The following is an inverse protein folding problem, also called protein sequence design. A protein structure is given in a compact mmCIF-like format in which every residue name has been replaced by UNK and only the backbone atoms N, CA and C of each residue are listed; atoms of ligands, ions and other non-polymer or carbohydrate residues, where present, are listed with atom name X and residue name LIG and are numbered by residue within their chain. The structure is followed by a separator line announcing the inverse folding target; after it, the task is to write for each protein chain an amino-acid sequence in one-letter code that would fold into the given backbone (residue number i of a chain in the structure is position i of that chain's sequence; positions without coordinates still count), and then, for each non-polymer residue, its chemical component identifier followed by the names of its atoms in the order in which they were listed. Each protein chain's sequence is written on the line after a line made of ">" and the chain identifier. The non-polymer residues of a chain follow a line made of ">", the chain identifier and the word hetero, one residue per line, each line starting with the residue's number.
data_IF_857961012411
#
_entry.id   IF_857961012411
#
_cell.length_a   1.000
_cell.length_b   1.000
_cell.length_c   1.000
_cell.angle_alpha   90.00
_cell.angle_beta   90.00
_cell.angle_gamma   90.00
#
_symmetry.space_group_name_H-M   'P 1'
#
loop_
_entity.id
_entity.type
_entity.pdbx_description
1 polymer ?
#
# COMPACT_ATOMS: atom_id res chain seq x y z
N UNK A 1 2.96 61.50 67.31
CA UNK A 1 3.12 60.07 67.16
C UNK A 1 2.55 59.24 65.97
N UNK A 2 3.64 58.98 65.25
CA UNK A 2 3.47 58.37 63.58
C UNK A 2 3.06 57.10 63.63
N UNK A 3 1.74 57.13 63.19
CA UNK A 3 1.08 55.81 62.57
C UNK A 3 1.60 55.15 61.32
N UNK A 4 2.73 54.19 61.19
CA UNK A 4 3.12 53.31 60.22
C UNK A 4 1.96 52.31 59.93
N UNK A 5 1.25 52.81 58.52
CA UNK A 5 0.52 51.48 58.26
C UNK A 5 1.33 50.54 57.23
N UNK A 6 1.18 49.33 57.75
CA UNK A 6 2.45 47.66 57.12
C UNK A 6 0.76 47.90 56.38
N UNK A 7 1.32 47.87 55.07
CA UNK A 7 0.26 46.98 53.76
C UNK A 7 0.52 45.75 53.65
N UNK A 8 -0.02 44.75 53.87
CA UNK A 8 0.53 43.32 53.58
C UNK A 8 0.07 42.96 52.19
N UNK A 9 1.02 42.96 50.90
CA UNK A 9 0.38 42.41 50.07
C UNK A 9 0.49 41.09 49.77
N UNK A 10 -1.10 40.56 49.52
CA UNK A 10 -1.55 38.90 49.83
C UNK A 10 -1.15 38.81 48.42
N UNK A 11 -0.29 38.10 47.99
CA UNK A 11 0.55 37.25 46.44
C UNK A 11 -0.42 36.04 46.62
N UNK A 12 -1.73 35.95 45.83
CA UNK A 12 -2.27 34.91 45.24
C UNK A 12 -1.92 33.85 44.19
N UNK A 13 -0.82 33.63 44.34
CA UNK A 13 -0.74 32.27 43.57
C UNK A 13 -1.79 31.37 42.35
N UNK A 14 -2.45 32.02 41.80
CA UNK A 14 -3.43 31.15 41.01
C UNK A 14 -2.67 30.14 40.44
N UNK A 15 -2.87 28.64 40.94
CA UNK A 15 -2.35 27.83 40.38
C UNK A 15 -3.35 27.59 39.19
N UNK A 16 -3.05 27.54 37.96
CA UNK A 16 -3.53 26.90 37.21
C UNK A 16 -3.76 25.34 36.94
N UNK A 17 -4.80 24.19 37.21
CA UNK A 17 -4.41 23.02 36.92
C UNK A 17 -3.60 23.14 35.32
N UNK A 18 -2.78 22.78 34.94
CA UNK A 18 -2.36 22.08 33.40
C UNK A 18 -3.09 21.12 34.11
N UNK A 19 -4.14 20.76 32.65
CA UNK A 19 -4.71 19.90 32.60
C UNK A 19 -3.94 18.96 31.51
N UNK A 20 -3.30 17.74 31.52
CA UNK A 20 -2.31 17.12 30.92
C UNK A 20 -3.34 16.07 30.27
N UNK A 21 -3.50 16.86 28.85
CA UNK A 21 -4.47 15.48 28.05
C UNK A 21 -3.94 14.39 27.83
N UNK A 22 -3.60 13.23 28.43
CA UNK A 22 -2.53 12.18 28.08
C UNK A 22 -4.27 11.80 26.85
N UNK A 23 -3.55 11.70 25.62
CA UNK A 23 -4.29 10.97 24.58
C UNK A 23 -4.41 9.75 24.70
N UNK A 24 -5.01 9.02 25.21
CA UNK A 24 -4.99 7.68 25.10
C UNK A 24 -5.61 7.18 23.50
N UNK A 25 -4.59 6.95 22.42
CA UNK A 25 -4.43 5.77 21.32
C UNK A 25 -5.28 4.72 22.19
N UNK A 26 -6.02 4.12 21.09
CA UNK A 26 -6.77 3.06 21.52
C UNK A 26 -6.96 2.85 19.83
N UNK A 27 -6.22 1.38 19.68
CA UNK A 27 -5.92 0.94 18.44
C UNK A 27 -7.30 -0.52 18.44
N UNK A 28 -8.12 -0.77 17.54
CA UNK A 28 -8.90 -1.60 17.25
C UNK A 28 -8.55 -2.68 15.83
N UNK A 29 -8.37 -3.94 16.69
CA UNK A 29 -8.13 -4.55 15.48
C UNK A 29 -9.52 -5.35 14.94
N UNK A 30 -9.54 -4.78 13.16
CA UNK A 30 -10.64 -5.46 12.71
C UNK A 30 -9.65 -6.27 11.69
N UNK A 31 -10.65 -7.74 11.01
CA UNK A 31 -10.52 -8.74 10.47
C UNK A 31 -10.89 -8.76 8.89
N UNK A 32 -10.19 -8.46 8.14
CA UNK A 32 -10.69 -8.56 6.73
C UNK A 32 -11.01 -9.87 6.06
N UNK A 33 -10.31 -10.23 6.24
CA UNK A 33 -10.22 -12.14 6.10
C UNK A 33 -9.42 -13.19 6.54
N UNK A 34 -9.94 -14.44 7.29
CA UNK A 34 -9.69 -15.53 7.84
C UNK A 34 -8.76 -16.35 7.05
N UNK A 35 -9.05 -16.49 5.44
CA UNK A 35 -8.81 -17.21 4.53
C UNK A 35 -7.60 -17.13 4.01
N UNK A 36 -7.18 -15.70 4.20
CA UNK A 36 -5.63 -15.03 3.38
C UNK A 36 -4.60 -16.38 3.97
N UNK A 37 -4.21 -17.24 3.37
CA UNK A 37 -3.28 -18.31 3.79
C UNK A 37 -2.11 -18.06 3.16
N UNK A 38 -1.07 -17.47 3.76
CA UNK A 38 0.67 -17.55 3.62
C UNK A 38 0.25 -15.47 3.20
N UNK A 39 -0.41 -15.19 3.50
CA UNK A 39 -0.37 -13.54 3.53
C UNK A 39 1.10 -12.75 3.75
N UNK A 40 1.66 -12.17 2.62
CA UNK A 40 3.25 -11.78 3.05
C UNK A 40 3.17 -10.57 2.28
N UNK A 41 2.10 -10.09 1.53
CA UNK A 41 1.88 -8.21 1.04
C UNK A 41 0.35 -7.67 0.92
N UNK A 42 0.50 -6.52 1.23
CA UNK A 42 -0.37 -5.86 1.20
C UNK A 42 -0.82 -4.58 0.35
N UNK A 43 -1.63 -4.23 -0.10
CA UNK A 43 -1.57 -3.02 -0.89
C UNK A 43 -3.27 -1.90 -0.79
N UNK A 44 -3.07 -1.06 -0.94
CA UNK A 44 -4.66 -0.41 -0.93
C UNK A 44 -5.09 0.55 -1.49
N UNK A 45 -5.77 0.89 -2.20
CA UNK A 45 -6.29 1.40 -3.26
C UNK A 45 -8.19 1.71 -2.86
N UNK A 46 -8.43 2.14 -4.29
CA UNK A 46 -10.18 2.13 -4.45
C UNK A 46 -9.86 1.43 -6.08
N UNK A 47 -10.03 0.32 -5.78
CA UNK A 47 -10.02 -0.92 -6.74
C UNK A 47 -10.99 -0.90 -7.82
N UNK A 48 -12.37 0.05 -7.67
CA UNK A 48 -13.53 0.05 -8.61
C UNK A 48 -14.30 1.38 -8.91
N UNK A 49 -13.53 2.34 -8.24
CA UNK A 49 -13.65 3.65 -8.30
C UNK A 49 -14.78 4.09 -7.67
N UNK A 50 -15.24 3.46 -6.91
CA UNK A 50 -16.46 3.60 -6.09
C UNK A 50 -16.67 4.97 -4.72
N UNK A 51 -14.93 4.83 -4.35
CA UNK A 51 -14.37 6.24 -3.48
C UNK A 51 -14.03 5.43 -2.16
N UNK A 52 -14.70 4.17 -1.93
CA UNK A 52 -14.02 3.26 -0.80
C UNK A 52 -12.91 2.33 -0.99
N UNK A 53 -12.05 2.51 0.06
CA UNK A 53 -10.49 1.86 0.25
C UNK A 53 -10.73 0.58 0.15
N UNK A 54 -9.76 -0.22 -0.70
CA UNK A 54 -10.03 -1.56 -0.85
C UNK A 54 -9.27 -2.34 -0.34
N UNK A 55 -8.52 -3.26 -0.37
CA UNK A 55 -7.33 -3.93 0.30
C UNK A 55 -7.06 -4.95 -0.88
N UNK A 56 -5.48 -4.85 -1.49
CA UNK A 56 -4.87 -6.01 -2.28
C UNK A 56 -4.19 -6.95 -1.35
N UNK A 57 -4.08 -8.26 -1.07
CA UNK A 57 -3.44 -9.30 -0.85
C UNK A 57 -2.19 -10.11 -1.34
N UNK A 58 -1.20 -10.27 -1.53
CA UNK A 58 -0.42 -11.17 -2.11
C UNK A 58 0.21 -12.28 -1.04
N UNK A 59 -0.49 -13.63 -1.44
CA UNK A 59 -0.66 -14.90 -0.93
C UNK A 59 -0.32 -15.88 -1.80
N UNK A 60 -1.04 -17.03 -1.49
CA UNK A 60 -1.25 -18.15 -2.86
C UNK A 60 -1.24 -17.88 -3.46
N UNK A 61 -2.39 -16.54 -3.83
CA UNK A 61 -2.58 -16.23 -5.07
C UNK A 61 -2.50 -14.78 -4.72
N UNK A 62 -3.23 -13.76 -5.73
CA UNK A 62 -3.22 -12.49 -5.92
C UNK A 62 -5.17 -11.76 -5.54
N UNK A 63 -5.14 -11.82 -4.26
CA UNK A 63 -6.55 -11.17 -4.07
C UNK A 63 -6.93 -9.67 -3.93
N UNK A 64 -8.35 -9.19 -4.36
CA UNK A 64 -8.62 -7.98 -3.50
C UNK A 64 -9.52 -8.19 -3.04
N UNK A 65 -9.36 -7.53 -1.74
CA UNK A 65 -11.07 -7.51 -1.07
C UNK A 65 -11.84 -6.15 -1.02
N UNK A 66 -12.84 -6.45 -1.88
CA UNK A 66 -13.51 -5.07 -1.96
C UNK A 66 -14.73 -4.31 -1.01
N UNK A 67 -14.15 -3.15 -0.86
CA UNK A 67 -14.74 -2.55 0.54
C UNK A 67 -16.54 -1.99 0.28
N UNK A 68 -17.46 -2.68 0.30
CA UNK A 68 -18.78 -1.52 0.85
C UNK A 68 -18.92 -0.39 1.17
N UNK A 69 -17.53 0.18 2.03
CA UNK A 69 -17.91 1.91 2.34
C UNK A 69 -18.17 1.66 3.92
N UNK A 70 -19.18 0.48 4.05
CA UNK A 70 -19.35 -0.37 5.69
C UNK A 70 -18.59 -1.44 6.68
N UNK A 71 -17.31 -0.99 6.12
CA UNK A 71 -16.28 -2.07 6.51
C UNK A 71 -16.87 -3.60 6.47
N UNK A 72 -17.74 -3.89 5.42
CA UNK A 72 -17.55 -5.07 4.78
C UNK A 72 -16.83 -5.25 3.66
N UNK A 73 -15.99 -6.67 3.20
CA UNK A 73 -15.27 -6.81 2.54
C UNK A 73 -15.90 -7.97 1.84
N UNK A 74 -15.79 -7.87 0.17
CA UNK A 74 -16.16 -9.50 -0.77
C UNK A 74 -14.44 -9.94 -1.08
N UNK A 75 -14.34 -10.57 -1.23
CA UNK A 75 -13.20 -10.91 -1.64
C UNK A 75 -13.18 -11.86 -3.38
N UNK A 76 -12.41 -11.31 -4.50
CA UNK A 76 -12.17 -11.37 -5.67
C UNK A 76 -10.64 -11.62 -5.98
N UNK A 77 -10.68 -13.00 -6.73
CA UNK A 77 -9.36 -13.27 -7.20
C UNK A 77 -8.99 -12.75 -8.49
N UNK A 78 -7.83 -12.06 -8.76
CA UNK A 78 -6.82 -11.41 -9.44
C UNK A 78 -6.44 -12.20 -9.95
N UNK A 79 -5.73 -13.03 -9.63
CA UNK A 79 -4.77 -14.40 -9.86
C UNK A 79 -4.87 -15.57 -9.04
N UNK A 80 -4.66 -16.60 -9.64
CA UNK A 80 -4.55 -17.97 -8.94
C UNK A 80 -2.70 -18.13 -8.80
N UNK A 81 -1.71 -17.49 -9.35
CA UNK A 81 -0.23 -17.33 -9.34
C UNK A 81 0.16 -16.74 -7.89
N UNK A 82 0.74 -17.58 -7.04
CA UNK A 82 1.43 -17.05 -6.01
C UNK A 82 2.14 -15.68 -5.82
N UNK A 83 2.07 -14.56 -4.86
CA UNK A 83 2.25 -13.09 -4.59
C UNK A 83 3.20 -12.99 -4.03
N UNK A 84 4.79 -12.80 -3.93
CA UNK A 84 5.15 -12.84 -2.44
C UNK A 84 5.01 -10.86 -2.13
N UNK A 85 4.73 -10.07 -3.12
CA UNK A 85 4.34 -8.74 -2.85
C UNK A 85 3.55 -8.42 -3.97
N UNK A 86 2.60 -7.69 -3.98
CA UNK A 86 1.60 -6.69 -4.66
C UNK A 86 1.24 -5.22 -4.46
N UNK A 87 1.42 -4.06 -5.54
CA UNK A 87 1.59 -3.03 -5.30
C UNK A 87 0.31 -2.33 -6.31
N UNK A 88 -0.60 -1.47 -6.01
CA UNK A 88 -1.81 -0.89 -6.59
C UNK A 88 -1.08 0.05 -6.79
N UNK A 89 -1.53 0.52 -8.83
CA UNK A 89 -1.07 1.62 -9.37
C UNK A 89 -1.72 1.69 -10.66
N UNK A 90 -1.66 2.88 -11.48
CA UNK A 90 -2.63 2.67 -12.61
C UNK A 90 -1.22 2.66 -13.46
N UNK A 91 -1.25 1.98 -14.06
CA UNK A 91 0.49 1.93 -14.36
C UNK A 91 0.56 1.98 -16.03
N UNK A 92 -0.81 1.99 -16.90
CA UNK A 92 -0.70 2.86 -18.17
C UNK A 92 -1.40 4.05 -18.32
N UNK A 93 -2.08 4.36 -17.40
CA UNK A 93 -2.21 5.95 -17.67
C UNK A 93 -3.88 6.22 -17.79
N UNK A 94 -5.07 4.89 -17.87
CA UNK A 94 -5.98 4.99 -18.30
C UNK A 94 -7.15 5.43 -17.33
N UNK A 95 -6.52 5.49 -15.92
CA UNK A 95 -7.32 5.97 -14.44
C UNK A 95 -8.22 5.10 -13.68
N UNK A 96 -7.80 3.71 -14.16
CA UNK A 96 -8.30 2.88 -12.95
C UNK A 96 -6.89 1.99 -12.50
N UNK A 97 -7.01 1.85 -11.58
CA UNK A 97 -5.87 1.20 -10.75
C UNK A 97 -5.67 -0.50 -10.76
N UNK A 98 -4.76 -0.73 -11.14
CA UNK A 98 -3.97 -1.50 -11.50
C UNK A 98 -3.35 -2.58 -10.39
N UNK A 99 -2.67 -3.51 -10.69
CA UNK A 99 -2.15 -4.19 -9.90
C UNK A 99 -0.74 -4.82 -10.32
N UNK A 100 0.52 -4.51 -9.64
CA UNK A 100 1.13 -5.25 -10.11
C UNK A 100 2.02 -5.99 -8.97
N UNK A 101 2.22 -7.74 -9.27
CA UNK A 101 2.71 -8.33 -8.54
C UNK A 101 3.97 -9.09 -8.59
N UNK A 102 4.74 -9.74 -7.58
CA UNK A 102 6.16 -10.77 -7.45
C UNK A 102 6.10 -11.57 -7.18
N UNK A 103 6.32 -12.34 -7.85
CA UNK A 103 6.07 -14.29 -7.73
C UNK A 103 7.90 -14.62 -7.41
N UNK A 104 7.64 -15.80 -7.14
CA UNK A 104 9.15 -17.00 -6.98
C UNK A 104 10.16 -16.62 -8.63
N UNK A 105 9.51 -16.26 -9.53
CA UNK A 105 10.57 -16.33 -11.06
C UNK A 105 9.99 -15.11 -12.02
N UNK A 106 9.01 -14.40 -11.57
CA UNK A 106 8.74 -13.60 -12.59
C UNK A 106 7.63 -11.83 -11.88
N UNK A 107 7.51 -10.96 -12.12
CA UNK A 107 6.79 -10.22 -11.78
C UNK A 107 5.63 -9.37 -13.43
N UNK A 108 4.73 -9.67 -12.67
CA UNK A 108 3.36 -9.80 -13.43
C UNK A 108 2.75 -8.55 -13.25
N UNK A 109 2.13 -7.81 -14.07
CA UNK A 109 0.95 -6.63 -14.21
C UNK A 109 -0.70 -7.47 -14.37
N UNK A 110 -1.33 -6.87 -13.91
CA UNK A 110 -2.41 -6.95 -14.18
C UNK A 110 -3.57 -6.10 -13.71
N UNK A 111 -3.83 -5.83 -15.43
CA UNK A 111 -4.79 -4.69 -15.98
C UNK A 111 -6.08 -4.24 -15.56
N UNK A 112 -6.57 -3.29 -14.88
CA UNK A 112 -7.99 -3.29 -14.56
C UNK A 112 -8.26 -2.59 -16.11
N UNK A 113 -9.68 -3.08 -16.08
CA UNK A 113 -10.83 -2.49 -16.96
C UNK A 113 -11.82 -1.84 -16.61
N UNK A 114 -11.43 -0.99 -15.34
CA UNK A 114 -12.58 -0.15 -14.40
C UNK A 114 -13.75 -0.91 -13.58
N UNK A 115 -13.70 -2.02 -14.17
CA UNK A 115 -14.73 -2.57 -13.71
C UNK A 115 -14.51 -4.07 -12.70
N UNK A 116 -13.71 -3.94 -12.45
CA UNK A 116 -12.62 -5.08 -12.12
C UNK A 116 -12.34 -6.17 -12.46
N UNK A 117 -12.37 -6.42 -13.40
CA UNK A 117 -11.98 -7.26 -14.48
C UNK A 117 -10.53 -7.03 -14.87
N UNK A 118 -9.30 -8.08 -14.83
CA UNK A 118 -7.90 -7.97 -15.09
C UNK A 118 -8.12 -8.75 -15.84
N UNK A 119 -6.55 -8.41 -17.36
CA UNK A 119 -5.93 -8.91 -18.13
C UNK A 119 -4.38 -9.05 -17.59
N UNK A 120 -3.95 -10.36 -17.95
CA UNK A 120 -2.41 -10.43 -17.25
C UNK A 120 -1.17 -10.21 -18.07
N UNK A 121 -0.27 -9.53 -17.83
CA UNK A 121 0.56 -9.17 -18.51
C UNK A 121 1.69 -9.42 -18.30
N UNK A 122 2.94 -9.90 -18.49
CA UNK A 122 4.40 -10.04 -17.79
C UNK A 122 5.32 -8.98 -17.85
N UNK A 123 5.67 -8.88 -17.08
CA UNK A 123 6.62 -7.53 -16.74
C UNK A 123 8.22 -8.76 -17.56
N UNK A 124 8.29 -9.21 -16.07
CA UNK A 124 10.26 -10.24 -16.96
C UNK A 124 9.26 -11.50 -15.87
N UNK A 125 9.71 -12.43 -16.62
CA UNK A 125 9.96 -13.84 -16.46
C UNK A 125 11.34 -14.57 -16.30
N UNK A 126 12.13 -14.52 -15.16
CA UNK A 126 13.45 -15.41 -15.35
C UNK A 126 13.39 -16.39 -14.66
N UNK A 127 13.53 -17.39 -15.30
CA UNK A 127 13.62 -18.87 -14.48
C UNK A 127 14.47 -19.23 -13.55
N UNK A 128 15.61 -18.26 -13.69
CA UNK A 128 17.02 -18.10 -13.19
C UNK A 128 16.93 -17.09 -11.94
N UNK A 129 16.08 -16.23 -11.59
CA UNK A 129 15.63 -15.25 -10.49
C UNK A 129 14.56 -15.43 -9.88
N UNK A 130 14.82 -17.02 -8.64
CA UNK A 130 14.35 -17.72 -7.89
C UNK A 130 14.40 -16.00 -6.90
N UNK A 131 12.85 -15.89 -6.39
CA UNK A 131 12.57 -15.09 -5.52
C UNK A 131 12.68 -13.58 -5.68
N UNK A 132 12.04 -13.04 -6.44
CA UNK A 132 11.21 -11.63 -5.95
C UNK A 132 10.42 -11.24 -4.84
N UNK A 133 10.75 -10.50 -4.13
CA UNK A 133 10.04 -10.45 -2.78
C UNK A 133 9.63 -9.09 -2.75
N UNK A 134 9.78 -8.20 -3.36
CA UNK A 134 9.04 -6.74 -3.09
C UNK A 134 9.05 -6.03 -4.63
N UNK A 135 7.89 -5.35 -4.66
CA UNK A 135 7.40 -4.60 -6.28
C UNK A 135 6.98 -3.15 -5.82
N UNK A 136 6.87 -2.38 -6.27
CA UNK A 136 7.02 -0.92 -6.36
C UNK A 136 6.92 -0.18 -7.64
N UNK A 137 5.96 0.70 -7.83
CA UNK A 137 5.80 1.65 -9.17
C UNK A 137 6.10 3.11 -8.45
N UNK A 138 6.85 3.57 -9.54
CA UNK A 138 7.18 4.78 -9.78
C UNK A 138 7.83 5.34 -10.96
N UNK A 139 7.57 6.83 -11.28
CA UNK A 139 8.21 7.48 -12.75
C UNK A 139 9.92 7.35 -12.38
N UNK A 140 10.59 6.92 -12.58
CA UNK A 140 12.08 6.82 -12.40
C UNK A 140 12.71 7.92 -13.26
N UNK A 141 12.53 7.70 -14.42
CA UNK A 141 13.48 8.51 -14.93
C UNK A 141 12.91 10.31 -15.68
N UNK A 142 11.14 10.58 -15.20
CA UNK A 142 10.20 11.24 -15.20
C UNK A 142 9.87 11.60 -16.88
N UNK A 143 9.78 10.71 -17.45
CA UNK A 143 8.93 10.73 -18.69
C UNK A 143 7.49 10.44 -18.47
N UNK A 144 7.24 10.66 -17.52
CA UNK A 144 5.44 10.77 -17.34
C UNK A 144 4.86 9.10 -17.15
N UNK A 145 5.40 7.88 -17.22
CA UNK A 145 5.04 7.10 -17.17
C UNK A 145 5.29 6.17 -15.74
N UNK A 146 4.71 5.93 -15.29
CA UNK A 146 4.88 4.68 -14.48
C UNK A 146 5.86 2.97 -14.26
N UNK A 147 6.51 3.59 -14.09
CA UNK A 147 7.88 2.07 -14.13
C UNK A 147 7.82 1.50 -13.16
N UNK A 148 8.02 0.23 -12.81
CA UNK A 148 8.56 -1.11 -12.31
C UNK A 148 9.55 -1.34 -12.05
N UNK A 149 9.97 -1.19 -9.99
CA UNK A 149 10.61 -1.55 -9.84
C UNK A 149 11.03 -2.84 -8.76
N UNK A 150 12.10 -3.68 -8.77
CA UNK A 150 11.83 -5.09 -8.32
C UNK A 150 13.29 -5.61 -7.46
N UNK A 151 12.77 -6.00 -6.38
CA UNK A 151 14.14 -6.84 -5.62
C UNK A 151 14.04 -8.32 -5.35
N UNK A 152 14.88 -8.55 -5.98
CA UNK A 152 15.19 -10.07 -6.28
C UNK A 152 16.29 -10.41 -4.82
N UNK A 153 15.97 -11.89 -4.48
CA UNK A 153 16.81 -12.40 -2.98
C UNK A 153 17.75 -13.56 -4.34
N UNK A 154 18.37 -13.99 -3.53
CA UNK A 154 19.24 -15.34 -3.69
C UNK A 154 19.03 -16.18 -4.74
N UNK A 155 19.55 -16.55 -6.16
CA UNK A 155 21.04 -16.30 -6.11
C UNK A 155 21.60 -14.46 -6.64
N UNK A 156 20.57 -14.19 -7.33
CA UNK A 156 21.28 -12.81 -8.15
C UNK A 156 21.00 -11.81 -7.26
N UNK A 157 20.60 -11.20 -5.99
CA UNK A 157 20.79 -10.15 -4.89
C UNK A 157 20.59 -8.90 -5.88
N UNK A 158 19.70 -8.85 -6.73
CA UNK A 158 19.21 -7.34 -7.31
C UNK A 158 18.36 -6.80 -7.60
N UNK A 159 18.63 -5.52 -7.31
CA UNK A 159 17.81 -4.14 -7.94
C UNK A 159 16.91 -4.03 -8.77
N UNK A 160 16.35 -4.10 -9.77
CA UNK A 160 15.88 -4.29 -11.12
C UNK A 160 14.63 -2.99 -11.27
N UNK A 161 14.94 -2.40 -12.51
CA UNK A 161 14.13 -1.20 -13.00
C UNK A 161 13.67 -1.84 -14.26
N UNK A 162 12.15 -1.90 -14.20
CA UNK A 162 11.74 -2.13 -16.10
C UNK A 162 11.10 -1.07 -16.27
N UNK A 163 11.52 -0.40 -17.76
CA UNK A 163 11.37 0.96 -18.31
C UNK A 163 9.61 0.63 -18.75
N UNK A 164 9.12 1.38 -18.18
CA UNK A 164 7.73 1.81 -19.02
C UNK A 164 7.70 3.16 -19.80
N UNK A 165 7.95 3.14 -21.07
CA UNK A 165 8.17 4.31 -21.90
C UNK A 165 6.44 4.17 -22.82
N UNK A 166 5.82 3.58 -22.40
CA UNK A 166 4.37 4.30 -22.70
C UNK A 166 3.49 3.60 -23.84
N UNK A 167 4.25 2.60 -24.02
CA UNK A 167 4.06 1.39 -24.87
C UNK A 167 3.63 0.24 -24.78
N UNK A 168 3.45 0.12 -23.51
CA UNK A 168 3.03 -1.36 -22.84
C UNK A 168 4.04 -2.47 -22.56
N UNK A 169 5.00 -1.95 -23.25
CA UNK A 169 6.13 -3.01 -23.89
C UNK A 169 7.66 -2.73 -22.34
N UNK A 170 7.22 -3.50 -21.49
CA UNK A 170 8.47 -3.17 -20.42
C UNK A 170 9.81 -3.68 -21.49
N UNK A 171 11.15 -2.85 -21.36
CA UNK A 171 12.56 -3.58 -21.64
C UNK A 171 13.26 -4.24 -21.06
N UNK A 172 13.80 -5.01 -21.18
CA UNK A 172 14.61 -5.67 -20.35
C UNK A 172 16.43 -5.48 -20.36
#
# INVERSE_FOLDING_TARGET
>A
MKHVLISFLLFTTVIFPTRIFSHHYSIIAHTISDSAREARSVSAADVDGDGDMDVLAGHNNISWYENDGSESFTTHTISTSAASSVYAVDLDGDGDMDVVGSSAGSVGWYENDGSGNFATHTICNHYWHRGFRSVYALDVDRDGYMDVVAASSSPNNKIMWYENDGSQYFNH
#
